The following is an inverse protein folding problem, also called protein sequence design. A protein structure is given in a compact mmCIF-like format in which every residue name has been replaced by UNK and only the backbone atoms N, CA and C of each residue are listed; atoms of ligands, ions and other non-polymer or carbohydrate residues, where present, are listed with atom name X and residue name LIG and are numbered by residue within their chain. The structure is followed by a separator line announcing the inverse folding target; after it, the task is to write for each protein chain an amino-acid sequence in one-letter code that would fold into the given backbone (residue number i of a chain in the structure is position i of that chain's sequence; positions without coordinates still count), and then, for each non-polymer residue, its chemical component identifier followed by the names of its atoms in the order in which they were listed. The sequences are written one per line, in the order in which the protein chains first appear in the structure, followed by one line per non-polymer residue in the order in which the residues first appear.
data_IF_286159376213
#
_entry.id   IF_286159376213
#
_cell.length_a   1.000
_cell.length_b   1.000
_cell.length_c   1.000
_cell.angle_alpha   90.00
_cell.angle_beta   90.00
_cell.angle_gamma   90.00
#
_symmetry.space_group_name_H-M   'P 1'
#
loop_
_entity.id
_entity.type
_entity.pdbx_description
1 polymer ?
#
# COMPACT_ATOMS: atom_id res chain seq x y z
N UNK A 1 -7.61 26.56 -3.03
CA UNK A 1 -8.41 26.32 -4.67
C UNK A 1 -8.71 25.12 -5.21
N UNK A 2 -7.86 24.27 -4.73
CA UNK A 2 -7.94 23.07 -5.04
C UNK A 2 -9.25 22.11 -4.42
N UNK A 3 -9.50 22.84 -2.69
CA UNK A 3 -10.93 21.64 -2.48
C UNK A 3 -11.83 21.69 -3.17
N UNK A 4 -12.15 23.17 -3.46
CA UNK A 4 -13.48 22.79 -3.40
C UNK A 4 -13.89 22.10 -5.06
N UNK A 5 -13.12 21.80 -6.02
CA UNK A 5 -13.19 21.18 -7.04
C UNK A 5 -13.15 19.11 -7.04
N UNK A 6 -12.18 19.24 -5.69
CA UNK A 6 -11.96 17.64 -5.33
C UNK A 6 -13.33 17.44 -4.44
N UNK A 7 -13.62 18.27 -3.44
CA UNK A 7 -14.77 18.26 -3.39
C UNK A 7 -16.26 18.07 -4.02
N UNK A 8 -16.36 18.72 -4.94
CA UNK A 8 -17.47 18.45 -5.98
C UNK A 8 -17.59 17.61 -6.93
N UNK A 9 -16.78 16.97 -6.85
CA UNK A 9 -16.26 15.69 -8.03
C UNK A 9 -15.79 14.50 -7.12
N UNK A 10 -16.17 14.23 -6.01
CA UNK A 10 -16.09 13.29 -5.37
C UNK A 10 -17.20 13.50 -4.62
N UNK A 11 -18.41 14.21 -4.33
CA UNK A 11 -19.64 14.01 -4.03
C UNK A 11 -20.38 13.46 -4.67
N UNK A 12 -21.64 12.43 -4.46
CA UNK A 12 -22.59 11.53 -4.93
C UNK A 12 -22.75 11.91 -6.58
N UNK A 13 -23.21 13.36 -6.57
CA UNK A 13 -23.82 13.69 -7.44
C UNK A 13 -22.97 13.81 -8.54
N UNK A 14 -21.46 14.65 -8.13
CA UNK A 14 -20.36 15.20 -9.14
C UNK A 14 -19.93 14.02 -9.67
N UNK A 15 -19.76 13.00 -9.07
CA UNK A 15 -19.19 11.60 -9.38
C UNK A 15 -19.44 10.97 -10.40
N UNK A 16 -20.87 11.36 -10.68
CA UNK A 16 -21.49 10.77 -11.85
C UNK A 16 -21.26 11.65 -13.06
N UNK A 17 -21.39 12.99 -13.18
CA UNK A 17 -21.39 13.91 -14.41
C UNK A 17 -19.73 13.93 -14.12
N UNK A 18 -18.65 13.91 -13.25
CA UNK A 18 -17.33 13.71 -13.60
C UNK A 18 -17.02 12.00 -14.19
N UNK A 19 -17.69 11.11 -14.02
CA UNK A 19 -17.51 9.93 -14.99
C UNK A 19 -18.12 9.94 -16.45
N UNK A 20 -19.12 10.60 -16.62
CA UNK A 20 -19.55 11.02 -17.99
C UNK A 20 -19.08 11.67 -18.58
N UNK A 21 -18.49 13.00 -18.07
CA UNK A 21 -17.45 13.87 -18.88
C UNK A 21 -16.15 13.84 -18.48
N UNK A 22 -15.93 12.26 -18.29
CA UNK A 22 -14.42 11.69 -18.12
C UNK A 22 -13.39 12.81 -16.91
N UNK A 23 -13.76 13.54 -16.73
CA UNK A 23 -12.71 14.66 -15.44
C UNK A 23 -11.89 13.37 -14.52
N UNK A 24 -10.89 14.12 -14.35
CA UNK A 24 -10.25 13.37 -13.72
C UNK A 24 -10.55 13.39 -12.27
N UNK A 25 -10.49 12.55 -11.29
CA UNK A 25 -11.36 12.23 -9.91
C UNK A 25 -10.28 12.11 -8.86
N UNK A 26 -9.64 13.37 -8.00
CA UNK A 26 -8.41 13.62 -7.62
C UNK A 26 -8.70 12.76 -5.99
N UNK A 27 -7.81 12.28 -5.90
CA UNK A 27 -7.84 11.15 -4.74
C UNK A 27 -7.43 12.31 -3.40
N UNK A 28 -8.36 12.14 -2.48
CA UNK A 28 -8.43 12.69 -1.10
C UNK A 28 -6.96 12.30 -0.45
N UNK A 29 -6.27 12.54 -0.39
CA UNK A 29 -4.83 12.28 0.51
C UNK A 29 -5.11 12.09 1.94
N UNK A 30 -4.81 10.70 2.15
CA UNK A 30 -4.34 10.76 3.98
C UNK A 30 -3.60 11.53 4.56
N UNK A 31 -4.10 12.25 5.62
CA UNK A 31 -2.94 13.36 6.50
C UNK A 31 -3.03 13.16 7.71
N UNK A 32 -1.45 13.09 8.34
CA UNK A 32 -1.80 12.90 9.85
C UNK A 32 -2.56 13.34 10.80
N UNK A 33 -3.45 12.73 11.82
CA UNK A 33 -3.81 13.23 12.80
C UNK A 33 -3.59 12.06 14.32
N UNK A 34 -3.43 13.23 14.90
CA UNK A 34 -3.02 12.70 16.12
C UNK A 34 -4.03 11.85 16.81
N UNK A 35 -3.74 10.13 17.26
CA UNK A 35 -4.25 8.95 17.87
C UNK A 35 -4.94 8.51 16.80
N UNK A 36 -4.27 8.60 15.20
CA UNK A 36 -5.00 7.24 14.47
C UNK A 36 -3.81 6.49 14.25
N UNK A 37 -4.71 4.95 13.92
CA UNK A 37 -3.32 3.88 13.44
C UNK A 37 -2.15 4.73 12.57
N UNK A 38 -1.46 4.27 12.36
CA UNK A 38 -0.11 4.46 11.20
C UNK A 38 -0.23 4.07 9.90
N UNK A 39 -0.85 3.13 9.72
CA UNK A 39 -1.67 2.79 8.76
C UNK A 39 -3.04 2.50 8.91
N UNK A 40 -4.06 2.26 7.56
CA UNK A 40 -5.31 2.16 7.78
C UNK A 40 -6.17 0.96 8.00
N UNK A 41 -5.09 -0.24 8.14
CA UNK A 41 -4.99 -1.59 7.96
C UNK A 41 -3.98 -2.41 7.96
N UNK A 42 -3.86 -3.96 8.03
CA UNK A 42 -2.71 -4.81 7.97
C UNK A 42 -1.71 -4.62 7.03
N UNK A 43 -0.65 -4.42 7.49
CA UNK A 43 0.48 -4.38 6.75
C UNK A 43 0.71 -5.73 6.20
N UNK A 44 0.58 -6.02 4.93
CA UNK A 44 1.54 -7.63 3.96
C UNK A 44 3.64 -7.03 3.48
N UNK A 45 3.85 -8.05 4.29
CA UNK A 45 5.52 -8.21 4.36
C UNK A 45 5.80 -9.34 2.98
N UNK A 46 6.29 -8.83 1.99
CA UNK A 46 6.44 -9.93 1.12
C UNK A 46 7.77 -10.11 0.82
N UNK A 47 8.73 -11.15 0.78
CA UNK A 47 10.09 -11.75 0.96
C UNK A 47 10.47 -12.49 1.91
N UNK A 48 11.82 -12.81 1.43
CA UNK A 48 12.29 -14.47 2.09
C UNK A 48 13.62 -13.87 2.67
N UNK A 49 13.59 -14.96 4.42
CA UNK A 49 14.92 -14.61 4.62
C UNK A 49 14.64 -13.89 5.99
N UNK A 50 15.86 -13.38 6.43
CA UNK A 50 16.20 -12.93 8.09
C UNK A 50 15.61 -11.46 8.03
N UNK A 51 16.06 -10.37 6.99
CA UNK A 51 15.98 -9.09 7.08
C UNK A 51 13.88 -9.21 6.63
N UNK A 52 13.34 -10.27 5.93
CA UNK A 52 11.85 -9.93 6.09
C UNK A 52 11.28 -10.11 7.30
N UNK A 53 11.59 -11.16 8.18
CA UNK A 53 11.74 -11.53 9.73
C UNK A 53 11.49 -10.67 10.50
N UNK A 54 12.71 -9.83 10.48
CA UNK A 54 13.15 -8.61 11.10
C UNK A 54 12.32 -7.11 11.07
N UNK A 55 11.57 -7.44 9.76
CA UNK A 55 10.79 -6.19 9.08
C UNK A 55 9.83 -6.54 9.83
N UNK A 56 9.11 -7.62 9.63
CA UNK A 56 7.86 -8.14 10.25
C UNK A 56 7.37 -7.74 11.52
N UNK A 57 8.68 -7.83 12.59
CA UNK A 57 8.99 -7.99 14.27
C UNK A 57 8.92 -6.19 13.94
N UNK A 58 9.62 -5.82 13.80
CA UNK A 58 9.69 -4.55 13.49
C UNK A 58 8.29 -3.61 13.28
N UNK A 59 7.45 -4.00 12.52
CA UNK A 59 5.93 -3.86 12.55
C UNK A 59 5.25 -3.83 13.75
N UNK A 60 5.30 -4.89 14.14
CA UNK A 60 4.70 -5.88 15.33
C UNK A 60 4.92 -4.95 16.27
N UNK A 61 6.03 -4.39 16.59
CA UNK A 61 6.63 -3.68 17.79
C UNK A 61 6.01 -2.23 17.48
N UNK A 62 5.51 -1.72 16.38
CA UNK A 62 5.26 -0.42 16.37
C UNK A 62 3.18 -0.61 16.56
N UNK A 63 2.70 -1.52 17.28
CA UNK A 63 1.60 -2.00 16.70
C UNK A 63 0.92 -2.03 15.61
N UNK A 64 1.47 -2.20 14.81
CA UNK A 64 0.82 -3.08 13.10
C UNK A 64 0.53 -4.55 13.01
N UNK A 65 -0.86 -4.20 12.26
CA UNK A 65 -1.24 -5.93 12.42
C UNK A 65 -0.73 -6.59 11.15
N UNK A 66 0.25 -7.35 11.16
CA UNK A 66 1.38 -7.92 9.77
C UNK A 66 0.77 -9.49 9.58
N UNK A 67 0.85 -9.20 7.64
CA UNK A 67 0.26 -10.37 7.06
C UNK A 67 1.49 -10.75 5.85
N UNK A 68 2.13 -12.31 6.32
CA UNK A 68 3.04 -12.57 5.57
C UNK A 68 2.60 -13.06 4.38
N UNK A 69 1.58 -13.65 4.07
CA UNK A 69 0.41 -14.30 2.83
C UNK A 69 -0.62 -13.48 2.75
N UNK A 70 -0.88 -12.64 1.57
CA UNK A 70 -1.69 -11.67 0.66
C UNK A 70 -3.15 -12.64 0.68
N UNK A 71 -4.34 -12.08 1.69
CA UNK A 71 -5.55 -12.72 1.90
C UNK A 71 -6.21 -11.96 0.90
N UNK A 72 -7.03 -12.52 0.16
CA UNK A 72 -8.22 -11.82 -1.09
C UNK A 72 -9.16 -11.23 -0.37
N UNK A 73 -9.45 -9.91 -0.56
CA UNK A 73 -10.80 -9.29 -0.29
C UNK A 73 -10.73 -8.00 1.10
N UNK A 74 -9.24 -8.31 1.31
CA UNK A 74 -9.14 -7.70 2.84
C UNK A 74 -8.20 -6.38 2.73
N UNK A 75 -9.01 -5.12 3.51
CA UNK A 75 -8.02 -3.97 3.05
C UNK A 75 -7.02 -3.76 3.84
N UNK A 76 -5.39 -3.80 2.78
CA UNK A 76 -4.04 -3.78 3.01
C UNK A 76 -4.34 -1.99 3.55
N UNK A 77 -3.50 -1.74 4.68
CA UNK A 77 -3.40 -0.55 4.83
C UNK A 77 -1.63 0.10 4.12
N UNK A 78 -0.44 -1.29 4.45
CA UNK A 78 0.52 -1.18 2.93
C UNK A 78 0.75 -2.14 2.67
N UNK A 79 1.83 -2.51 1.64
CA UNK A 79 2.85 -3.38 1.27
C UNK A 79 4.20 -3.28 1.69
N UNK A 80 5.38 -4.04 2.26
CA UNK A 80 6.46 -3.79 2.32
C UNK A 80 7.14 -5.11 1.81
N UNK A 81 7.97 -4.66 0.47
CA UNK A 81 8.45 -5.76 0.25
C UNK A 81 10.16 -5.47 0.48
N UNK A 82 10.55 -6.65 0.81
CA UNK A 82 11.84 -6.92 0.85
C UNK A 82 12.81 -7.76 -0.18
N UNK A 83 13.90 -7.17 -0.85
CA UNK A 83 14.36 -7.77 -2.00
C UNK A 83 16.07 -7.83 -1.22
N UNK A 84 16.13 -7.48 0.03
CA UNK A 84 17.50 -7.72 0.26
C UNK A 84 17.83 -8.89 -0.06
N UNK A 85 17.27 -10.10 0.25
CA UNK A 85 17.78 -11.27 0.03
C UNK A 85 17.82 -11.93 -1.53
N UNK A 86 17.01 -11.17 -3.00
CA UNK A 86 17.50 -11.64 -4.01
C UNK A 86 18.70 -11.27 -4.68
N UNK A 87 19.34 -12.78 -4.90
CA UNK A 87 20.82 -12.32 -5.90
C UNK A 87 20.90 -12.61 -7.30
N UNK A 88 19.60 -12.95 -8.00
CA UNK A 88 19.58 -12.88 -9.33
C UNK A 88 18.10 -12.14 -9.66
N UNK A 89 18.20 -11.76 -11.27
CA UNK A 89 17.14 -11.12 -11.53
C UNK A 89 15.78 -12.24 -11.87
N UNK A 90 15.95 -13.25 -11.70
CA UNK A 90 14.70 -14.25 -12.04
C UNK A 90 13.54 -14.16 -10.88
N UNK A 91 14.73 -14.04 -9.71
CA UNK A 91 14.03 -14.50 -8.57
C UNK A 91 13.01 -13.28 -8.07
N UNK A 92 13.10 -11.84 -8.68
CA UNK A 92 11.95 -10.91 -8.83
C UNK A 92 10.70 -11.84 -9.18
N UNK A 93 10.45 -12.28 -9.66
CA UNK A 93 9.22 -13.16 -10.57
C UNK A 93 8.51 -13.53 -8.84
N UNK A 94 8.33 -14.20 -8.03
CA UNK A 94 7.98 -14.95 -7.47
C UNK A 94 7.28 -13.58 -6.12
N UNK A 95 8.03 -12.58 -5.78
CA UNK A 95 7.54 -11.52 -4.95
C UNK A 95 6.76 -10.19 -5.70
N UNK A 96 7.24 -9.79 -6.98
CA UNK A 96 6.22 -9.58 -7.91
C UNK A 96 5.09 -10.13 -8.35
N UNK A 97 4.64 -11.47 -7.85
CA UNK A 97 3.26 -11.65 -8.65
C UNK A 97 2.24 -11.81 -7.05
N UNK A 98 3.17 -12.00 -6.15
CA UNK A 98 1.99 -12.11 -4.59
C UNK A 98 2.10 -10.13 -4.38
N UNK A 99 2.94 -9.17 -4.94
CA UNK A 99 2.26 -7.96 -5.00
C UNK A 99 1.58 -7.29 -5.77
N UNK A 100 1.78 -7.67 -6.57
CA UNK A 100 0.74 -7.42 -7.81
C UNK A 100 -0.73 -8.21 -7.73
N UNK A 101 -0.78 -9.02 -7.21
CA UNK A 101 -2.33 -9.95 -6.66
C UNK A 101 -2.53 -8.91 -5.42
N UNK A 102 -2.08 -8.41 -4.86
CA UNK A 102 -2.39 -7.32 -3.58
C UNK A 102 -2.65 -6.26 -4.04
N UNK A 103 -1.99 -5.68 -4.96
CA UNK A 103 -2.68 -4.09 -5.52
C UNK A 103 -3.86 -3.46 -5.30
N UNK A 104 -4.94 -4.80 -5.46
CA UNK A 104 -6.39 -3.90 -5.75
C UNK A 104 -6.92 -3.90 -4.41
N UNK A 105 -6.48 -4.57 -3.42
CA UNK A 105 -6.57 -4.64 -2.35
C UNK A 105 -6.12 -3.74 -1.19
N UNK A 106 -5.43 -2.35 -2.01
CA UNK A 106 -4.58 -1.34 -1.09
C UNK A 106 -5.66 -0.64 -0.88
N UNK A 107 -5.98 0.02 0.32
CA UNK A 107 -6.87 0.78 0.62
C UNK A 107 -6.49 2.20 0.35
N UNK A 108 -7.27 3.22 0.07
CA UNK A 108 -7.00 4.21 -0.22
C UNK A 108 -6.24 5.18 0.72
N UNK A 109 -4.57 5.60 -0.21
CA UNK A 109 -3.73 6.39 0.91
C UNK A 109 -3.03 5.50 1.64
N UNK A 110 -3.06 3.92 1.12
CA UNK A 110 -2.35 3.14 1.53
C UNK A 110 -0.32 3.35 0.86
N UNK A 111 0.42 2.42 1.44
CA UNK A 111 1.68 2.91 0.77
C UNK A 111 2.22 0.95 0.43
N UNK A 112 2.88 1.20 -0.91
CA UNK A 112 4.23 0.43 -0.85
C UNK A 112 5.49 0.78 -0.85
N UNK A 113 6.63 0.09 0.19
CA UNK A 113 7.71 -0.01 0.07
C UNK A 113 8.34 -1.06 -0.36
N UNK A 114 9.75 -0.50 -0.99
CA UNK A 114 10.35 -1.92 -1.63
C UNK A 114 11.75 -0.93 -0.28
N UNK A 115 12.09 -2.33 -0.09
CA UNK A 115 13.60 -2.56 0.70
C UNK A 115 14.95 -3.28 -0.15
N UNK A 116 15.51 -2.87 -0.22
CA UNK A 116 16.39 -3.65 -1.37
C UNK A 116 17.93 -3.08 -0.89
N UNK A 117 18.98 -3.69 -1.10
CA UNK A 117 20.28 -3.64 -1.32
C UNK A 117 20.85 -2.13 -1.92
N UNK A 118 21.71 -1.31 -1.99
CA UNK A 118 22.14 -0.46 -2.67
C UNK A 118 22.68 -1.22 -3.95
N UNK A 119 22.34 -0.45 -5.16
CA UNK A 119 22.84 -0.48 -6.69
C UNK A 119 24.50 -0.64 -6.33
N UNK A 120 25.61 -1.62 -6.92
CA UNK A 120 26.98 -1.39 -7.01
C UNK A 120 27.36 -0.58 -7.76
#
# INVERSE_FOLDING_TARGET
MSDAYVKLVNSPAGRNIAKKLQLPRPAVLRRYRRGQPLVPGPVLVVGNGTGTDDLAKQLLDWGQDVRRHATPKEQLGGIVLDLTALSEPLELSEPMLTVGGALRDLAPGGRVVAVSRPAA
#
